data_IF_534016771206
#
_entry.id   IF_534016771206
#
_cell.length_a   1.000
_cell.length_b   1.000
_cell.length_c   1.000
_cell.angle_alpha   90.00
_cell.angle_beta   90.00
_cell.angle_gamma   90.00
#
_symmetry.space_group_name_H-M   'P 1'
#
loop_
_entity.id
_entity.type
_entity.pdbx_description
1 polymer ?
#
# COMPACT_ATOMS: atom_id res chain seq x y z
N UNK A 1 16.23 22.87 -5.22
CA UNK A 1 16.48 21.66 -5.44
C UNK A 1 16.52 21.16 -3.39
N UNK A 2 14.66 21.13 -2.88
CA UNK A 2 14.57 21.57 -1.37
C UNK A 2 15.02 20.43 -0.80
N UNK A 3 14.99 18.73 -1.34
CA UNK A 3 15.53 17.95 -1.15
C UNK A 3 16.27 17.60 0.10
N UNK A 4 17.29 18.50 -0.22
CA UNK A 4 18.79 18.13 0.41
C UNK A 4 18.79 19.41 1.22
N UNK A 5 17.59 19.89 1.67
CA UNK A 5 17.96 21.02 3.05
C UNK A 5 17.79 20.56 4.06
N UNK A 6 16.88 19.66 4.11
CA UNK A 6 16.01 19.10 5.20
C UNK A 6 16.00 17.78 5.95
N UNK A 7 17.41 17.54 6.96
CA UNK A 7 17.84 16.15 7.27
C UNK A 7 16.87 15.72 7.73
N UNK A 8 16.10 16.19 8.85
CA UNK A 8 15.02 15.89 9.41
C UNK A 8 13.81 15.43 8.99
N UNK A 9 13.54 15.45 7.60
CA UNK A 9 12.21 15.19 7.41
C UNK A 9 11.67 13.87 7.48
N UNK A 10 10.35 13.48 8.05
CA UNK A 10 10.03 12.28 8.36
C UNK A 10 9.16 11.55 7.95
N UNK A 11 8.02 12.89 7.02
CA UNK A 11 7.20 12.49 5.66
C UNK A 11 7.28 13.44 4.63
N UNK A 12 7.17 12.41 3.84
CA UNK A 12 7.33 13.28 2.20
C UNK A 12 6.07 12.67 1.65
N UNK A 13 5.42 14.12 1.09
CA UNK A 13 4.01 13.54 0.70
C UNK A 13 4.35 14.54 -0.83
N UNK A 14 3.85 13.44 -1.84
CA UNK A 14 4.38 14.47 -3.24
C UNK A 14 3.34 13.86 -4.20
N UNK A 15 2.24 14.39 -4.36
CA UNK A 15 1.09 15.06 -5.53
C UNK A 15 1.24 15.87 -6.56
N UNK A 16 1.03 15.44 -7.92
CA UNK A 16 0.99 15.80 -8.92
C UNK A 16 -0.42 15.63 -9.55
N UNK A 17 -0.73 16.89 -10.03
CA UNK A 17 -2.63 16.09 -10.30
C UNK A 17 -2.89 16.98 -11.75
N UNK A 18 -1.27 17.67 -11.98
CA UNK A 18 -1.29 18.10 -13.65
C UNK A 18 -1.50 16.92 -14.20
N UNK A 19 -1.73 16.76 -16.13
CA UNK A 19 -1.96 16.37 -16.87
C UNK A 19 -0.80 15.80 -17.40
N UNK A 20 0.64 16.75 -17.08
CA UNK A 20 1.66 15.85 -17.44
C UNK A 20 2.77 15.84 -16.41
N UNK A 21 3.15 14.80 -16.84
CA UNK A 21 4.23 13.59 -15.92
C UNK A 21 5.30 14.77 -15.38
N UNK A 22 5.24 14.90 -14.03
CA UNK A 22 6.25 15.57 -13.33
C UNK A 22 7.80 14.17 -13.04
N UNK A 23 8.82 14.57 -13.30
CA UNK A 23 9.84 13.53 -13.41
C UNK A 23 11.03 13.74 -12.53
N UNK A 24 11.14 12.93 -11.68
CA UNK A 24 11.76 13.25 -10.14
C UNK A 24 12.55 11.87 -10.06
N UNK A 25 13.24 11.60 -11.23
CA UNK A 25 14.80 10.47 -10.65
C UNK A 25 15.59 10.86 -9.53
N UNK A 26 15.60 11.79 -9.09
CA UNK A 26 16.33 12.35 -8.00
C UNK A 26 16.17 11.80 -6.39
N UNK A 27 14.71 11.85 -6.59
CA UNK A 27 14.26 11.38 -5.19
C UNK A 27 14.80 10.36 -5.15
N UNK A 28 14.70 9.13 -5.93
CA UNK A 28 14.89 7.49 -5.81
C UNK A 28 16.38 7.69 -5.37
N UNK A 29 17.48 8.18 -6.12
CA UNK A 29 18.87 8.27 -6.90
C UNK A 29 19.45 8.59 -5.57
N UNK A 30 19.32 10.13 -5.35
CA UNK A 30 20.14 10.83 -4.34
C UNK A 30 20.13 10.95 -2.64
N UNK A 31 18.13 10.58 -2.33
CA UNK A 31 18.06 11.06 -0.77
C UNK A 31 18.56 9.99 -0.13
N UNK A 32 19.34 10.67 1.16
CA UNK A 32 19.97 9.79 1.81
C UNK A 32 18.79 10.81 3.24
N UNK A 33 18.14 9.83 3.59
CA UNK A 33 17.34 10.52 4.84
C UNK A 33 16.96 9.37 5.70
N UNK A 34 18.06 9.74 6.80
CA UNK A 34 17.86 8.18 7.47
C UNK A 34 16.63 8.56 8.74
N UNK A 35 15.62 9.79 8.60
CA UNK A 35 14.56 9.79 9.45
C UNK A 35 13.43 9.36 8.86
N UNK A 36 13.40 9.25 7.59
CA UNK A 36 12.32 9.48 6.70
C UNK A 36 11.11 7.88 6.90
N UNK A 37 9.82 8.23 8.00
CA UNK A 37 8.88 7.45 8.22
C UNK A 37 7.87 7.25 7.36
N UNK A 38 7.40 8.46 6.56
CA UNK A 38 6.44 8.21 5.77
C UNK A 38 6.69 8.87 4.17
N UNK A 39 5.94 7.84 2.87
CA UNK A 39 6.36 8.38 1.92
C UNK A 39 5.26 7.97 1.41
N UNK A 40 4.66 8.65 0.61
CA UNK A 40 3.46 9.09 -0.37
C UNK A 40 3.79 9.69 -1.45
N UNK A 41 3.57 8.94 -2.43
CA UNK A 41 3.84 9.40 -3.91
C UNK A 41 2.29 9.00 -4.90
N UNK A 42 1.97 10.12 -5.90
CA UNK A 42 0.54 10.12 -6.10
C UNK A 42 0.47 11.14 -7.87
N UNK A 43 -0.38 11.03 -8.27
CA UNK A 43 -0.83 11.56 -9.51
C UNK A 43 0.21 11.15 -10.71
N UNK A 44 0.27 12.31 -11.28
CA UNK A 44 1.38 12.34 -12.55
C UNK A 44 2.61 12.34 -12.24
N UNK A 45 3.47 11.78 -10.97
CA UNK A 45 4.66 11.60 -10.45
C UNK A 45 5.26 10.26 -11.14
N UNK A 46 6.42 10.97 -12.07
CA UNK A 46 7.41 9.56 -12.97
C UNK A 46 8.32 9.39 -12.24
N UNK A 47 8.94 8.37 -11.42
CA UNK A 47 9.86 8.45 -10.86
C UNK A 47 11.12 7.56 -11.59
N UNK A 48 11.12 6.78 -12.57
CA UNK A 48 11.88 6.14 -13.51
C UNK A 48 11.78 6.36 -15.12
N UNK A 49 12.80 7.00 -15.55
CA UNK A 49 13.00 7.33 -17.15
C UNK A 49 13.75 5.78 -17.66
N UNK A 50 13.44 5.74 -18.67
CA UNK A 50 14.00 5.10 -19.87
C UNK A 50 14.85 3.31 -19.02
N UNK A 51 14.00 3.38 -18.16
CA UNK A 51 14.38 2.19 -17.32
C UNK A 51 13.56 0.92 -17.23
N UNK A 52 14.42 -0.42 -17.27
CA UNK A 52 13.59 -1.50 -17.65
C UNK A 52 12.62 -1.97 -15.99
N UNK A 53 11.46 -2.99 -16.03
CA UNK A 53 11.16 -3.16 -15.17
C UNK A 53 11.83 -3.82 -13.44
N UNK A 54 12.68 -4.50 -14.42
CA UNK A 54 13.78 -5.21 -13.71
C UNK A 54 14.50 -3.79 -12.81
N UNK A 55 15.22 -3.06 -13.64
CA UNK A 55 16.01 -1.76 -13.22
C UNK A 55 14.91 -0.81 -12.11
N UNK A 56 13.56 -0.75 -11.97
CA UNK A 56 13.09 0.06 -11.57
C UNK A 56 12.64 -0.67 -9.69
N UNK A 57 12.68 -2.23 -10.15
CA UNK A 57 12.83 -2.96 -8.72
C UNK A 57 13.91 -2.47 -8.28
N UNK A 58 15.07 -2.84 -8.79
CA UNK A 58 16.57 -2.38 -7.87
C UNK A 58 16.86 -0.75 -7.09
N UNK A 59 16.30 0.04 -8.38
CA UNK A 59 16.33 1.14 -8.18
C UNK A 59 15.31 1.55 -6.75
N UNK A 60 14.26 1.50 -6.43
CA UNK A 60 12.97 1.34 -5.73
C UNK A 60 13.70 0.44 -4.32
N UNK A 61 14.30 -0.70 -4.28
CA UNK A 61 14.90 -1.47 -3.32
C UNK A 61 16.11 -0.66 -2.83
N UNK A 62 17.17 -0.29 -3.80
CA UNK A 62 18.19 0.27 -3.37
C UNK A 62 17.58 2.01 -2.32
N UNK A 63 16.65 3.05 -2.89
CA UNK A 63 16.28 3.86 -1.99
C UNK A 63 15.92 3.19 -0.81
N UNK A 64 15.31 2.22 -0.62
CA UNK A 64 14.17 1.73 0.63
C UNK A 64 15.33 1.13 1.47
N UNK A 65 16.51 0.79 1.07
CA UNK A 65 17.99 0.19 1.61
C UNK A 65 18.55 1.32 2.32
N UNK A 66 18.40 2.66 2.04
CA UNK A 66 19.02 3.73 2.40
C UNK A 66 18.08 3.89 3.80
N UNK A 67 16.70 4.24 3.62
CA UNK A 67 15.61 4.40 4.18
C UNK A 67 15.18 3.44 5.53
N UNK A 68 15.59 3.32 6.69
CA UNK A 68 15.35 2.05 6.90
C UNK A 68 14.11 2.04 7.85
N UNK A 69 14.12 3.54 8.60
CA UNK A 69 12.89 3.97 9.43
C UNK A 69 11.49 3.96 8.34
N UNK A 70 11.47 3.60 7.02
CA UNK A 70 10.46 4.14 6.83
C UNK A 70 9.18 2.85 7.51
N UNK A 71 8.17 3.57 7.48
CA UNK A 71 6.90 2.78 8.47
C UNK A 71 5.85 2.60 7.22
N UNK A 72 5.55 3.30 6.65
CA UNK A 72 4.48 3.46 5.67
C UNK A 72 4.74 4.31 4.32
N UNK A 73 4.32 3.06 3.28
CA UNK A 73 4.49 3.59 2.02
C UNK A 73 3.49 3.83 1.46
N UNK A 74 2.11 4.96 0.65
CA UNK A 74 1.27 5.53 -0.22
C UNK A 74 2.00 5.43 -1.61
N UNK A 75 1.19 4.84 -2.60
CA UNK A 75 1.55 5.24 -4.21
C UNK A 75 -0.20 4.85 -4.43
N UNK A 76 -0.82 6.38 -5.06
CA UNK A 76 -1.93 6.56 -5.20
C UNK A 76 -1.69 6.13 -7.32
N UNK A 77 -0.23 5.56 -7.50
CA UNK A 77 -0.74 5.06 -8.83
C UNK A 77 0.22 3.81 -9.20
N UNK A 78 -0.27 2.88 -10.18
CA UNK A 78 0.18 1.62 -10.65
C UNK A 78 1.48 1.91 -10.78
N UNK A 79 2.80 2.36 -11.03
CA UNK A 79 3.50 2.50 -12.18
C UNK A 79 4.84 3.10 -10.96
N UNK A 80 4.39 2.73 -9.58
CA UNK A 80 4.93 3.32 -8.27
C UNK A 80 6.47 1.51 -7.90
N UNK A 81 5.77 0.69 -8.37
CA UNK A 81 6.38 -0.36 -7.74
C UNK A 81 6.49 -1.57 -8.23
N UNK A 82 7.50 -2.23 -8.80
CA UNK A 82 7.83 -3.13 -9.39
C UNK A 82 8.35 -4.34 -8.24
N UNK A 83 8.25 -5.86 -9.01
CA UNK A 83 8.86 -6.91 -8.38
C UNK A 83 10.27 -6.77 -7.90
N UNK A 84 10.66 -7.18 -6.70
CA UNK A 84 12.24 -7.02 -6.15
C UNK A 84 12.46 -5.11 -5.76
N UNK A 85 11.40 -4.82 -5.38
CA UNK A 85 11.34 -2.68 -4.87
C UNK A 85 11.52 -3.32 -3.43
N UNK A 86 10.92 -4.37 -2.88
CA UNK A 86 11.39 -4.43 -1.50
C UNK A 86 12.31 -6.01 -1.14
N UNK A 87 13.41 -5.30 -0.86
CA UNK A 87 13.88 -6.47 0.15
C UNK A 87 13.62 -6.67 1.48
N UNK A 88 13.17 -7.83 1.80
CA UNK A 88 13.19 -8.61 3.13
C UNK A 88 14.24 -7.63 4.59
N UNK A 89 15.22 -7.47 4.33
CA UNK A 89 16.30 -6.84 5.10
C UNK A 89 15.85 -4.84 5.37
N UNK A 90 15.53 -4.72 3.91
CA UNK A 90 15.11 -3.04 3.60
C UNK A 90 14.39 -2.42 4.64
N UNK A 91 13.61 -3.01 5.37
CA UNK A 91 12.11 -2.19 5.99
C UNK A 91 12.01 -2.85 6.91
N UNK A 92 13.13 -2.83 8.14
CA UNK A 92 12.56 -3.29 9.49
C UNK A 92 11.53 -2.97 10.67
N UNK A 93 11.03 -1.60 9.90
CA UNK A 93 10.25 -1.20 10.80
C UNK A 93 8.83 -0.89 9.84
N UNK A 94 9.11 -1.31 8.68
CA UNK A 94 7.88 -0.94 7.78
C UNK A 94 6.21 -2.26 8.36
N UNK A 95 5.14 -1.26 8.43
CA UNK A 95 3.89 -1.70 8.95
C UNK A 95 2.60 -1.41 8.51
N UNK A 96 2.91 -0.45 6.99
CA UNK A 96 1.79 0.25 6.47
C UNK A 96 2.17 0.54 5.10
N UNK A 97 1.36 -0.46 4.11
CA UNK A 97 1.08 -0.27 2.49
C UNK A 97 0.32 0.47 2.27
N UNK A 98 -0.26 1.32 1.28
CA UNK A 98 -1.82 1.65 0.52
C UNK A 98 -1.05 1.84 -1.32
N UNK A 99 -1.70 1.49 -2.18
CA UNK A 99 -1.49 1.10 -3.42
C UNK A 99 -3.10 1.70 -4.15
N UNK A 100 -3.38 2.70 -4.13
CA UNK A 100 -4.33 3.02 -5.03
C UNK A 100 -4.24 2.81 -6.55
N UNK A 101 -4.89 1.94 -7.05
CA UNK A 101 -5.31 2.01 -8.50
C UNK A 101 -4.26 0.99 -8.62
N UNK A 102 -3.79 -0.01 -8.59
CA UNK A 102 -2.90 -1.40 -8.57
C UNK A 102 -3.08 -1.74 -10.35
N UNK A 103 -3.86 -1.05 -10.93
CA UNK A 103 -3.04 -0.81 -12.80
C UNK A 103 -1.97 -1.51 -13.02
N UNK A 104 -1.31 -2.46 -12.30
CA UNK A 104 0.01 -3.39 -12.32
C UNK A 104 -0.36 -4.24 -12.80
N UNK A 105 0.48 -4.66 -13.91
CA UNK A 105 0.33 -6.01 -14.46
C UNK A 105 0.95 -7.11 -13.21
N UNK A 106 1.18 -7.30 -12.13
CA UNK A 106 1.61 -7.69 -10.54
C UNK A 106 0.51 -7.40 -9.64
N UNK A 107 0.60 -8.77 -9.39
CA UNK A 107 -0.16 -8.77 -8.21
C UNK A 107 0.64 -8.46 -6.54
N UNK A 108 -0.11 -8.40 -5.20
CA UNK A 108 0.60 -8.16 -4.30
C UNK A 108 1.90 -9.47 -4.09
N UNK A 109 1.66 -10.71 -4.51
CA UNK A 109 2.37 -11.55 -4.39
C UNK A 109 3.57 -11.55 -5.00
N UNK A 110 3.56 -10.58 -6.25
CA UNK A 110 5.14 -10.53 -6.86
C UNK A 110 5.65 -9.14 -6.29
N UNK A 111 4.77 -8.37 -5.60
CA UNK A 111 5.38 -6.77 -5.01
C UNK A 111 5.83 -7.06 -3.55
N UNK A 112 5.61 -7.75 -2.89
CA UNK A 112 5.59 -7.95 -1.54
C UNK A 112 5.85 -9.59 -1.27
N UNK A 113 7.15 -9.02 -0.41
CA UNK A 113 7.66 -10.86 0.29
C UNK A 113 7.16 -11.32 1.30
N UNK A 114 6.82 -12.13 1.43
CA UNK A 114 5.98 -12.99 2.78
C UNK A 114 6.54 -12.19 3.77
N UNK A 115 8.12 -12.27 4.09
CA UNK A 115 8.36 -11.80 5.69
C UNK A 115 8.46 -10.34 5.91
N UNK A 116 8.12 -9.35 4.87
CA UNK A 116 7.32 -8.19 4.41
C UNK A 116 6.03 -8.18 4.79
N UNK A 117 5.35 -8.90 4.63
CA UNK A 117 3.57 -8.78 4.55
C UNK A 117 3.29 -9.52 5.67
N UNK A 118 4.20 -10.46 6.81
CA UNK A 118 4.28 -10.77 7.70
C UNK A 118 3.75 -10.19 8.44
N UNK A 119 4.82 -8.64 8.36
CA UNK A 119 5.21 -7.29 9.66
C UNK A 119 3.56 -6.44 9.24
N UNK A 120 3.27 -6.68 8.03
CA UNK A 120 1.99 -5.17 7.84
C UNK A 120 0.84 -5.07 8.77
N UNK A 121 1.08 -4.29 9.01
CA UNK A 121 -0.04 -4.35 10.66
C UNK A 121 -1.91 -3.45 9.78
N UNK A 122 -1.46 -2.47 8.46
CA UNK A 122 -2.09 -1.44 7.93
C UNK A 122 -1.70 -2.09 6.44
N UNK A 123 -3.11 -2.52 5.48
CA UNK A 123 -2.91 -2.44 4.18
C UNK A 123 -4.06 -2.11 3.35
N UNK A 124 -3.91 -1.27 2.25
CA UNK A 124 -5.07 -0.70 1.84
C UNK A 124 -4.81 -1.15 0.22
N UNK A 125 -5.81 -1.66 -0.51
CA UNK A 125 -5.46 -2.03 -2.16
C UNK A 125 -6.91 -2.26 -2.63
N UNK A 126 -6.77 -2.81 -4.11
CA UNK A 126 -7.84 -3.79 -4.42
C UNK A 126 -7.44 -5.13 -3.99
N UNK A 127 -8.58 -5.79 -3.89
CA UNK A 127 -8.32 -8.00 -3.46
C UNK A 127 -8.97 -8.20 -5.22
N UNK A 128 -7.58 -9.24 -5.95
CA UNK A 128 -8.32 -10.06 -6.46
C UNK A 128 -7.98 -11.45 -5.74
N UNK A 129 -7.98 -12.45 -6.51
CA UNK A 129 -8.36 -13.81 -6.30
C UNK A 129 -6.66 -14.24 -5.58
N UNK A 130 -5.50 -14.09 -6.46
CA UNK A 130 -4.41 -13.50 -6.58
C UNK A 130 -3.45 -13.01 -5.34
N UNK A 131 -4.41 -12.48 -4.91
CA UNK A 131 -3.56 -11.47 -3.69
C UNK A 131 -3.92 -12.02 -2.14
N UNK A 132 -5.18 -13.11 -2.55
CA UNK A 132 -5.44 -14.35 -1.18
C UNK A 132 -4.71 -14.79 -0.54
N UNK A 133 -3.86 -16.03 -1.16
CA UNK A 133 -2.34 -16.31 -0.52
C UNK A 133 -1.37 -15.41 0.38
N UNK A 134 -1.13 -14.21 0.20
CA UNK A 134 0.04 -13.28 0.63
C UNK A 134 -0.71 -12.37 1.78
N UNK A 135 -2.02 -12.38 1.37
CA UNK A 135 -3.15 -11.36 2.40
C UNK A 135 -2.95 -12.59 3.57
N UNK A 136 -3.05 -13.76 3.45
CA UNK A 136 -2.88 -14.91 4.58
C UNK A 136 -2.13 -14.99 5.57
N UNK A 137 -0.51 -14.40 4.55
CA UNK A 137 0.48 -14.54 5.44
C UNK A 137 0.94 -13.18 6.16
N UNK A 138 -0.14 -12.36 6.11
CA UNK A 138 -0.13 -11.18 6.81
C UNK A 138 -1.05 -11.20 8.70
N UNK A 139 -0.21 -12.22 9.36
CA UNK A 139 -0.72 -12.53 10.32
C UNK A 139 -0.81 -11.11 11.64
N UNK A 140 -0.38 -10.33 11.25
CA UNK A 140 -0.06 -9.39 12.19
C UNK A 140 -1.08 -7.98 11.49
N UNK A 141 -1.94 -8.26 10.47
CA UNK A 141 -3.22 -7.01 9.79
C UNK A 141 -4.10 -6.86 10.68
N UNK A 142 -4.10 -6.07 10.86
CA UNK A 142 -4.94 -5.13 12.05
C UNK A 142 -6.38 -4.41 11.21
N UNK A 143 -5.87 -3.54 9.94
CA UNK A 143 -6.25 -2.73 9.27
C UNK A 143 -6.58 -2.77 8.12
N UNK A 144 -7.39 -2.77 7.39
CA UNK A 144 -8.14 -3.33 5.90
C UNK A 144 -8.54 -2.37 5.18
N UNK A 145 -8.73 -1.43 4.25
CA UNK A 145 -9.13 -0.53 3.22
C UNK A 145 -9.17 -0.88 1.68
N UNK A 146 -10.34 -1.16 1.15
CA UNK A 146 -10.00 -1.20 -0.31
C UNK A 146 -11.21 -1.91 -0.66
N UNK A 147 -11.04 -2.25 -2.04
CA UNK A 147 -12.13 -2.54 -3.11
C UNK A 147 -11.96 -4.69 -2.68
N UNK A 148 -12.64 -4.99 -2.30
CA UNK A 148 -13.14 -6.20 -2.51
C UNK A 148 -14.23 -6.97 -3.30
N UNK A 149 -13.79 -7.74 -4.03
CA UNK A 149 -14.95 -8.31 -4.94
C UNK A 149 -15.99 -8.84 -4.29
N UNK A 150 -17.75 -9.12 -4.51
CA UNK A 150 -18.67 -10.08 -3.79
C UNK A 150 -18.11 -11.11 -3.88
N UNK A 151 -17.49 -11.66 -4.84
CA UNK A 151 -17.79 -13.00 -5.05
C UNK A 151 -16.04 -13.81 -3.89
N UNK A 152 -15.48 -13.03 -3.28
CA UNK A 152 -14.25 -13.19 -2.74
C UNK A 152 -14.27 -12.84 -1.05
N UNK A 153 -15.17 -12.11 -1.23
CA UNK A 153 -15.40 -11.65 0.42
C UNK A 153 -15.23 -12.44 1.61
N UNK A 154 -15.99 -14.01 1.29
CA UNK A 154 -16.11 -14.72 2.17
C UNK A 154 -14.68 -15.41 2.28
N UNK A 155 -13.41 -15.85 1.46
CA UNK A 155 -12.50 -16.31 1.32
C UNK A 155 -11.39 -15.12 1.75
N UNK A 156 -11.73 -13.57 1.65
CA UNK A 156 -11.33 -12.55 1.72
C UNK A 156 -10.58 -12.72 3.70
N UNK A 157 -12.21 -12.53 4.22
CA UNK A 157 -12.45 -12.31 5.49
C UNK A 157 -12.52 -13.95 6.60
N UNK A 158 -11.57 -15.31 6.16
CA UNK A 158 -10.76 -16.45 6.22
C UNK A 158 -10.07 -15.95 6.28
N UNK A 159 -9.31 -15.23 5.41
CA UNK A 159 -7.68 -15.36 5.67
C UNK A 159 -7.63 -13.94 6.45
N UNK A 160 -8.13 -13.16 7.12
CA UNK A 160 -7.78 -12.04 7.96
C UNK A 160 -8.45 -12.08 9.30
N UNK A 161 -7.82 -13.27 10.12
CA UNK A 161 -8.45 -13.82 11.31
C UNK A 161 -8.46 -12.50 12.44
N UNK A 162 -7.13 -11.56 12.08
CA UNK A 162 -7.32 -10.63 13.32
C UNK A 162 -7.35 -9.31 13.24
N UNK A 163 -7.99 -9.15 12.12
CA UNK A 163 -8.98 -7.50 11.65
C UNK A 163 -9.25 -7.21 12.69
N UNK A 164 -8.79 -5.77 12.72
CA UNK A 164 -9.45 -4.71 13.95
C UNK A 164 -10.48 -4.03 13.59
N UNK A 165 -9.99 -3.66 12.38
CA UNK A 165 -10.96 -2.31 11.88
C UNK A 165 -11.07 -2.67 9.67
N UNK A 166 -12.13 -2.80 9.33
CA UNK A 166 -12.11 -3.30 7.85
C UNK A 166 -12.97 -2.03 7.57
N UNK A 167 -12.36 -1.39 6.20
CA UNK A 167 -13.32 -0.20 5.54
C UNK A 167 -13.64 -0.77 3.97
N UNK A 168 -14.30 -2.18 3.99
CA UNK A 168 -14.54 -1.98 2.53
C UNK A 168 -14.91 -0.77 1.40
N UNK A 169 -14.08 -0.86 0.36
CA UNK A 169 -14.61 -0.03 -0.61
C UNK A 169 -15.65 -1.02 -1.81
N UNK A 170 -17.27 -0.99 -1.65
CA UNK A 170 -17.75 -1.68 -2.13
C UNK A 170 -17.58 -1.38 -3.48
N UNK A 171 -16.50 -1.91 -4.72
CA UNK A 171 -16.83 -1.56 -6.15
C UNK A 171 -18.69 -1.44 -6.92
N UNK A 172 -18.67 -0.21 -7.24
CA UNK A 172 -20.42 -0.30 -7.54
C UNK A 172 -20.67 -0.84 -8.67
N UNK A 173 -19.72 -1.53 -9.49
CA UNK A 173 -20.24 -2.39 -10.34
C UNK A 173 -21.47 -3.56 -10.15
N UNK A 174 -20.98 -4.02 -8.74
CA UNK A 174 -21.76 -5.34 -8.59
C UNK A 174 -23.11 -4.94 -8.00
N UNK A 175 -24.38 -5.22 -8.43
CA UNK A 175 -25.52 -4.90 -8.23
C UNK A 175 -26.46 -5.03 -6.81
N UNK A 176 -27.20 -3.71 -6.93
CA UNK A 176 -28.27 -3.62 -5.83
C UNK A 176 -28.68 -4.20 -4.91
N UNK A 177 -27.60 -5.17 -4.33
CA UNK A 177 -27.89 -6.39 -2.74
C UNK A 177 -28.04 -5.30 -1.93
N UNK A 178 -29.14 -5.57 -0.76
CA UNK A 178 -28.68 -4.58 0.36
C UNK A 178 -27.50 -4.64 1.25
N UNK A 179 -26.81 -3.73 1.01
CA UNK A 179 -25.52 -3.71 1.48
C UNK A 179 -25.40 -3.68 3.13
N UNK A 180 -26.47 -3.43 3.90
CA UNK A 180 -26.42 -3.49 5.45
C UNK A 180 -26.64 -4.50 5.76
N UNK A 181 -27.53 -5.74 5.06
CA UNK A 181 -27.60 -7.17 5.46
C UNK A 181 -26.45 -8.15 5.55
N UNK A 182 -25.59 -7.56 4.08
CA UNK A 182 -23.98 -8.22 4.08
C UNK A 182 -22.94 -8.14 5.45
N UNK A 183 -23.10 -6.95 5.43
CA UNK A 183 -21.76 -6.20 6.51
C UNK A 183 -22.19 -6.64 7.87
N UNK A 184 -23.67 -6.69 8.18
CA UNK A 184 -24.01 -7.14 9.25
C UNK A 184 -23.44 -8.74 9.59
N UNK A 185 -23.70 -9.69 8.76
CA UNK A 185 -23.12 -11.24 8.88
C UNK A 185 -21.52 -11.21 9.41
N UNK A 186 -20.81 -9.80 8.91
CA UNK A 186 -19.13 -9.92 9.79
C UNK A 186 -19.02 -9.01 10.71
N UNK A 187 -19.89 -8.36 11.13
CA UNK A 187 -19.58 -8.03 12.51
C UNK A 187 -19.08 -8.54 13.44
N UNK A 188 -19.78 -9.82 13.28
CA UNK A 188 -19.14 -11.12 14.32
C UNK A 188 -17.70 -11.05 14.47
N UNK A 189 -17.41 -10.59 13.21
CA UNK A 189 -15.70 -11.51 12.99
C UNK A 189 -14.76 -10.21 12.96
N UNK A 190 -15.19 -8.89 13.24
CA UNK A 190 -14.67 -7.65 13.18
C UNK A 190 -14.80 -6.82 14.17
N UNK A 191 -13.75 -6.37 14.77
CA UNK A 191 -14.33 -5.51 16.48
C UNK A 191 -14.74 -4.10 15.89
N UNK A 192 -14.05 -3.84 14.71
CA UNK A 192 -14.82 -2.41 14.04
C UNK A 192 -14.84 -2.49 12.74
N UNK A 193 -16.80 -2.06 12.45
CA UNK A 193 -16.86 -2.03 11.01
C UNK A 193 -17.08 -1.00 10.70
N UNK A 194 -16.62 -0.45 9.53
CA UNK A 194 -17.06 1.19 9.12
C UNK A 194 -17.20 0.93 7.57
N UNK A 195 -18.23 1.53 7.46
CA UNK A 195 -18.96 1.02 5.99
C UNK A 195 -18.73 2.77 5.11
N UNK A 196 -18.02 3.73 5.72
CA UNK A 196 -17.91 5.17 4.88
C UNK A 196 -16.61 5.05 5.86
N UNK A 197 -15.31 5.34 5.75
CA UNK A 197 -14.42 5.96 6.07
C UNK A 197 -13.89 6.95 4.56
N UNK A 198 -13.56 8.33 5.40
CA UNK A 198 -12.40 8.81 4.30
C UNK A 198 -10.87 7.85 4.11
N UNK A 199 -10.50 8.17 3.00
CA UNK A 199 -9.07 7.41 2.41
C UNK A 199 -7.88 7.55 3.08
N UNK A 200 -8.27 8.03 4.19
CA UNK A 200 -6.82 8.62 5.45
C UNK A 200 -7.01 8.46 6.56
N UNK A 201 -8.17 6.92 6.68
CA UNK A 201 -8.05 6.78 8.12
C UNK A 201 -6.91 5.59 8.95
N UNK A 202 -6.11 4.73 7.36
CA UNK A 202 -4.85 4.11 8.09
C UNK A 202 -3.52 4.84 8.57
N UNK A 203 -3.50 6.41 8.66
CA UNK A 203 -2.97 7.47 9.36
C UNK A 203 -3.00 7.85 10.67
N UNK A 204 -4.21 7.87 11.03
CA UNK A 204 -4.48 7.72 12.50
C UNK A 204 -4.63 6.91 13.34
N UNK A 205 -2.90 6.00 13.22
CA UNK A 205 -2.71 5.43 14.55
C UNK A 205 -2.28 6.35 15.72
N UNK A 206 -2.51 6.31 17.28
CA UNK A 206 -1.98 7.23 17.92
C UNK A 206 -0.42 6.97 18.34
#
# INVERSE_FOLDING_TARGET
MLMFRCPSLQKLFLEWTAEEDIWIPQLLLQAQRSELRNLSLGGHVTLYKNSTYEERGAIMNSFLSRHPTVEHLEFNNARMLYPGCMATVSLPYFRSLSLHNPGSRYDLVDLIPIKVAQRLECLQTLVYQECLPIIQEMSTLRSFSGAIPEDLLEEFIDSIPNIEKLYPSMDSSYGHIDKTDRLMRFSKAVKTLTLFGPSWACFSLP
#
